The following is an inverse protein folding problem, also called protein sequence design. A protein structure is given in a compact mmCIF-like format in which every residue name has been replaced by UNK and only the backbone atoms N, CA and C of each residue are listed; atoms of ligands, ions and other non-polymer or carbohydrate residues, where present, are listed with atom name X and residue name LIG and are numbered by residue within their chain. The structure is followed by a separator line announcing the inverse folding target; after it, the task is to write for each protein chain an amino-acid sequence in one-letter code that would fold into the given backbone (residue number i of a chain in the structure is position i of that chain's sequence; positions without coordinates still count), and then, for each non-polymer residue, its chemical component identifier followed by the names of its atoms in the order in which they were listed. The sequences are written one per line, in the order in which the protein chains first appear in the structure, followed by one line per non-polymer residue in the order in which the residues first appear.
data_IF_718041174723
#
_entry.id   IF_718041174723
#
_cell.length_a   1.000
_cell.length_b   1.000
_cell.length_c   1.000
_cell.angle_alpha   90.00
_cell.angle_beta   90.00
_cell.angle_gamma   90.00
#
_symmetry.space_group_name_H-M   'P 1'
#
loop_
_entity.id
_entity.type
_entity.pdbx_description
1 polymer ?
#
# COMPACT_ATOMS: atom_id res chain seq x y z
N UNK A 1 34.05 3.77 -19.07
CA UNK A 1 33.35 3.58 -17.49
C UNK A 1 31.65 3.25 -17.57
N UNK A 2 30.52 3.24 -18.10
CA UNK A 2 29.27 3.14 -18.26
C UNK A 2 29.43 1.48 -18.20
N UNK A 3 29.73 0.64 -19.41
CA UNK A 3 30.01 -0.76 -19.60
C UNK A 3 30.58 -1.47 -18.11
N UNK A 4 31.13 -0.69 -17.56
CA UNK A 4 31.64 -1.85 -15.91
C UNK A 4 30.30 -1.60 -14.96
N UNK A 5 30.05 -0.31 -14.86
CA UNK A 5 28.72 0.04 -13.88
C UNK A 5 27.75 -1.20 -13.86
N UNK A 6 27.18 -1.12 -15.37
CA UNK A 6 25.88 -2.19 -15.69
C UNK A 6 26.47 -3.34 -15.47
N UNK A 7 27.70 -3.67 -16.02
CA UNK A 7 28.35 -5.14 -15.34
C UNK A 7 28.11 -5.72 -13.82
N UNK A 8 28.48 -4.60 -12.86
CA UNK A 8 28.72 -4.28 -11.90
C UNK A 8 27.30 -4.44 -10.86
N UNK A 9 26.38 -3.45 -11.14
CA UNK A 9 24.86 -3.41 -11.35
C UNK A 9 23.91 -4.83 -11.40
N UNK A 10 24.37 -5.21 -12.41
CA UNK A 10 23.53 -6.85 -13.10
C UNK A 10 24.41 -7.92 -12.07
N UNK A 11 25.62 -7.92 -11.67
CA UNK A 11 26.35 -9.06 -10.80
C UNK A 11 25.98 -9.18 -9.51
N UNK A 12 25.61 -7.45 -8.73
CA UNK A 12 24.91 -7.43 -7.63
C UNK A 12 23.76 -8.12 -7.92
N UNK A 13 22.67 -7.44 -8.59
CA UNK A 13 21.57 -7.94 -8.31
C UNK A 13 21.78 -9.73 -8.78
N UNK A 14 22.23 -10.38 -9.60
CA UNK A 14 22.34 -11.50 -9.60
C UNK A 14 22.32 -12.33 -8.40
N UNK A 15 23.20 -11.61 -7.39
CA UNK A 15 23.67 -12.18 -5.90
C UNK A 15 22.83 -12.03 -5.29
N UNK A 16 21.82 -10.47 -5.35
CA UNK A 16 20.38 -10.12 -4.60
C UNK A 16 20.05 -11.32 -4.48
N UNK A 17 19.42 -11.80 -6.11
CA UNK A 17 18.12 -12.71 -6.87
C UNK A 17 18.37 -14.22 -5.97
N UNK A 18 19.53 -14.83 -6.02
CA UNK A 18 19.94 -15.57 -6.16
C UNK A 18 19.82 -16.14 -4.35
N UNK A 19 20.13 -14.96 -3.25
CA UNK A 19 19.54 -15.42 -2.25
C UNK A 19 17.70 -15.44 -2.00
N UNK A 20 16.81 -15.23 -2.73
CA UNK A 20 15.23 -15.01 -2.88
C UNK A 20 14.74 -16.17 -2.79
N UNK A 21 15.46 -17.52 -3.03
CA UNK A 21 15.01 -18.78 -3.82
C UNK A 21 14.02 -19.40 -2.11
N UNK A 22 14.57 -19.61 -1.19
CA UNK A 22 13.91 -19.90 -0.21
C UNK A 22 12.54 -19.21 0.34
N UNK A 23 12.88 -17.96 0.32
CA UNK A 23 11.16 -16.69 -0.10
C UNK A 23 10.50 -16.70 -0.78
N UNK A 24 10.81 -17.11 -2.06
CA UNK A 24 10.16 -17.22 -3.16
C UNK A 24 9.52 -18.61 -2.98
N UNK A 25 10.20 -19.63 -3.04
CA UNK A 25 9.31 -20.80 -2.52
C UNK A 25 8.46 -20.91 -1.32
N UNK A 26 8.32 -20.02 -0.27
CA UNK A 26 7.53 -20.05 0.76
C UNK A 26 6.39 -19.19 0.29
N UNK A 27 7.10 -17.80 -0.33
CA UNK A 27 5.50 -16.93 -1.64
C UNK A 27 4.79 -17.92 -2.02
N UNK A 28 5.46 -18.67 -2.63
CA UNK A 28 4.49 -19.37 -3.71
C UNK A 28 3.65 -20.46 -3.10
N UNK A 29 4.43 -21.09 -1.97
CA UNK A 29 3.51 -22.36 -1.18
C UNK A 29 2.47 -21.49 -0.67
N UNK A 30 2.53 -20.16 0.09
CA UNK A 30 1.25 -20.01 1.32
C UNK A 30 -0.10 -19.44 -0.12
N UNK A 31 0.14 -19.09 -1.18
CA UNK A 31 -0.87 -19.33 -2.15
C UNK A 31 -2.14 -18.35 -1.97
N UNK A 32 -2.41 -17.89 -0.60
CA UNK A 32 -3.48 -16.65 -0.48
C UNK A 32 -3.22 -16.11 0.50
N UNK A 33 -3.25 -14.46 0.61
CA UNK A 33 -2.88 -13.25 1.67
C UNK A 33 -3.89 -12.78 1.76
N UNK A 34 -4.06 -11.48 2.78
CA UNK A 34 -4.46 -10.32 2.69
C UNK A 34 -3.33 -9.17 2.43
N UNK A 35 -4.36 -8.39 1.91
CA UNK A 35 -3.21 -6.73 1.38
C UNK A 35 -4.43 -5.81 2.21
N UNK A 36 -3.46 -5.03 2.71
CA UNK A 36 -4.22 -4.14 3.38
C UNK A 36 -4.04 -2.94 3.10
N UNK A 37 -5.00 -1.97 2.45
CA UNK A 37 -5.02 0.08 1.99
C UNK A 37 -5.61 0.45 3.31
N UNK A 38 -4.41 0.67 4.08
CA UNK A 38 -4.94 1.47 5.17
C UNK A 38 -3.96 2.80 5.44
N UNK A 39 -4.31 4.25 5.51
CA UNK A 39 -4.04 5.41 6.07
C UNK A 39 -5.16 6.98 5.81
N UNK A 40 -4.07 7.69 5.72
CA UNK A 40 -5.30 8.72 5.85
C UNK A 40 -6.83 9.18 4.98
N UNK A 41 -6.34 8.77 3.92
CA UNK A 41 -7.45 8.26 2.73
C UNK A 41 -8.64 7.88 3.09
N UNK A 42 -8.32 6.51 4.32
CA UNK A 42 -9.28 5.96 4.86
C UNK A 42 -10.45 7.13 5.72
N UNK A 43 -9.95 8.25 6.32
CA UNK A 43 -10.88 8.98 6.64
C UNK A 43 -11.75 9.67 5.79
N UNK A 44 -11.51 10.27 4.85
CA UNK A 44 -12.36 10.81 3.89
C UNK A 44 -13.29 9.44 2.98
N UNK A 45 -12.55 8.55 3.13
CA UNK A 45 -13.28 6.98 2.41
C UNK A 45 -13.85 7.79 0.86
N UNK A 46 -13.20 8.55 0.32
CA UNK A 46 -13.40 8.71 -1.73
C UNK A 46 -14.54 9.70 -1.33
N UNK A 47 -14.84 10.21 -0.32
CA UNK A 47 -15.76 11.63 -0.49
C UNK A 47 -14.95 12.55 -0.35
N UNK A 48 -14.46 14.06 -0.39
CA UNK A 48 -14.28 15.56 0.03
C UNK A 48 -14.82 16.50 -0.18
N UNK A 49 -15.27 16.83 0.90
CA UNK A 49 -16.05 18.35 1.03
C UNK A 49 -17.41 18.31 0.46
N UNK A 50 -18.26 16.87 0.56
CA UNK A 50 -19.55 16.39 0.04
C UNK A 50 -19.45 16.14 -1.26
N UNK A 51 -18.32 16.15 -2.11
CA UNK A 51 -18.02 15.47 -3.23
C UNK A 51 -17.56 14.06 -3.03
N UNK A 52 -18.38 13.27 -3.71
CA UNK A 52 -17.86 11.65 -4.33
C UNK A 52 -16.70 11.95 -5.26
N UNK A 53 -15.38 11.11 -5.18
CA UNK A 53 -14.66 10.99 -5.95
C UNK A 53 -14.62 10.55 -7.10
N UNK A 54 -15.77 9.77 -7.48
CA UNK A 54 -16.48 9.31 -8.64
C UNK A 54 -17.14 10.70 -9.42
N UNK A 55 -17.59 11.73 -8.81
CA UNK A 55 -18.45 12.88 -9.78
C UNK A 55 -17.19 14.29 -9.86
N UNK A 56 -16.41 13.56 -10.75
CA UNK A 56 -14.95 14.35 -11.41
C UNK A 56 -13.98 13.99 -10.94
N UNK A 57 -12.77 14.31 -11.61
CA UNK A 57 -11.54 14.53 -11.16
C UNK A 57 -10.48 13.77 -11.91
N UNK A 58 -9.09 13.84 -11.77
CA UNK A 58 -7.68 13.59 -12.52
C UNK A 58 -7.42 12.11 -11.98
N UNK A 59 -7.42 10.68 -12.38
CA UNK A 59 -6.56 9.81 -12.41
C UNK A 59 -7.37 8.92 -11.61
N UNK A 60 -6.92 7.56 -10.94
CA UNK A 60 -7.41 6.96 -10.42
C UNK A 60 -8.92 6.77 -9.65
N UNK A 61 -10.16 6.05 -10.04
CA UNK A 61 -11.32 5.70 -8.97
C UNK A 61 -11.18 5.04 -7.97
N UNK A 62 -10.10 5.14 -7.23
CA UNK A 62 -10.49 4.36 -5.60
C UNK A 62 -9.31 5.43 -4.90
N UNK A 63 -10.62 5.52 -3.52
CA UNK A 63 -10.14 6.28 -2.32
C UNK A 63 -8.61 6.22 -1.85
N UNK A 64 -7.47 5.83 -1.81
CA UNK A 64 -6.33 6.06 -1.51
C UNK A 64 -5.87 6.79 -2.69
N UNK A 65 -6.43 7.18 -4.09
CA UNK A 65 -5.81 8.54 -4.93
C UNK A 65 -7.23 9.65 -4.43
N UNK A 66 -7.39 10.06 -3.65
CA UNK A 66 -8.71 11.08 -3.36
C UNK A 66 -7.60 12.42 -3.52
N UNK A 67 -6.61 12.24 -2.52
CA UNK A 67 -5.82 13.67 -2.73
C UNK A 67 -5.53 14.21 -4.61
N UNK A 68 -5.12 12.77 -5.00
CA UNK A 68 -4.77 13.74 -6.20
C UNK A 68 -6.06 13.50 -7.23
N UNK A 69 -7.29 12.79 -7.01
CA UNK A 69 -8.55 13.13 -8.22
C UNK A 69 -8.91 14.20 -7.72
N UNK A 70 -9.06 14.91 -6.51
CA UNK A 70 -9.78 15.98 -5.95
C UNK A 70 -8.73 17.21 -6.31
N UNK A 71 -7.24 16.83 -6.69
CA UNK A 71 -6.40 17.90 -6.22
C UNK A 71 -6.01 18.29 -4.87
N UNK A 72 -6.18 18.06 -4.13
CA UNK A 72 -6.41 18.48 -2.47
C UNK A 72 -4.61 19.02 -2.57
N UNK A 73 -4.61 19.89 -1.62
CA UNK A 73 -3.49 20.71 -1.58
C UNK A 73 -2.99 19.75 -0.17
N UNK A 74 -0.68 19.76 -0.20
CA UNK A 74 -0.56 18.57 0.56
C UNK A 74 -1.24 19.20 1.84
N UNK A 75 -0.98 20.28 2.21
CA UNK A 75 -0.98 21.19 3.50
C UNK A 75 -2.19 20.72 4.10
N UNK A 76 -3.69 20.89 3.51
CA UNK A 76 -4.62 20.49 3.81
C UNK A 76 -4.96 19.16 3.82
N UNK A 77 -4.34 18.29 3.26
CA UNK A 77 -4.79 16.64 3.30
C UNK A 77 -4.03 16.14 4.37
N UNK A 78 -2.50 16.68 4.67
CA UNK A 78 -2.18 16.61 6.21
C UNK A 78 -2.45 16.62 7.54
N UNK A 79 -3.52 17.91 7.29
CA UNK A 79 -4.06 17.90 8.35
C UNK A 79 -4.93 17.02 9.09
N UNK A 80 -5.47 15.67 7.71
CA UNK A 80 -5.89 14.55 8.22
C UNK A 80 -5.07 13.65 9.45
N UNK A 81 -3.92 13.76 9.68
CA UNK A 81 -3.22 13.12 10.19
C UNK A 81 -3.60 13.56 11.72
N UNK A 82 -4.11 14.55 11.91
CA UNK A 82 -4.31 14.64 13.81
C UNK A 82 -5.83 14.37 14.10
N UNK A 83 -6.48 14.07 12.72
CA UNK A 83 -7.49 13.67 13.35
C UNK A 83 -7.59 12.05 13.20
N UNK A 84 -6.33 11.09 12.85
CA UNK A 84 -6.08 9.54 12.59
C UNK A 84 -5.85 9.37 13.89
N UNK A 85 -7.03 8.78 14.41
CA UNK A 85 -6.64 8.09 15.66
C UNK A 85 -7.33 7.21 15.67
N UNK A 86 -7.09 5.57 14.79
CA UNK A 86 -7.86 4.82 15.09
C UNK A 86 -8.23 3.83 16.02
N UNK A 87 -9.04 4.11 16.57
CA UNK A 87 -9.41 3.59 18.61
C UNK A 87 -9.93 2.15 18.53
N UNK A 88 -10.44 1.53 17.48
CA UNK A 88 -11.04 0.07 17.39
C UNK A 88 -10.27 -0.66 16.50
N UNK A 89 -8.76 -0.13 16.35
CA UNK A 89 -7.69 -1.04 15.70
C UNK A 89 -6.82 -1.92 16.70
N UNK A 90 -7.03 -3.37 16.91
CA UNK A 90 -6.28 -4.08 17.40
C UNK A 90 -5.80 -5.32 16.57
N UNK A 91 -4.52 -5.41 16.21
CA UNK A 91 -3.86 -6.06 15.69
C UNK A 91 -3.50 -7.46 15.59
N UNK A 92 -4.19 -8.09 17.31
CA UNK A 92 -4.60 -9.30 17.00
C UNK A 92 -5.39 -9.62 16.67
N UNK A 93 -6.56 -8.97 16.73
CA UNK A 93 -7.94 -9.38 16.00
C UNK A 93 -7.48 -9.27 14.49
N UNK A 94 -6.83 -8.33 13.73
CA UNK A 94 -6.70 -9.29 12.46
C UNK A 94 -5.87 -9.71 11.85
N UNK A 95 -4.92 -10.14 12.27
CA UNK A 95 -4.12 -11.30 12.91
C UNK A 95 -4.73 -12.58 12.59
N UNK A 96 -5.32 -12.84 13.70
CA UNK A 96 -6.40 -13.86 13.87
C UNK A 96 -7.60 -14.30 12.87
N UNK A 97 -7.90 -12.96 12.22
CA UNK A 97 -8.49 -12.81 11.27
C UNK A 97 -8.52 -13.68 9.82
N UNK A 98 -7.32 -13.25 10.00
CA UNK A 98 -6.49 -13.52 8.71
C UNK A 98 -6.31 -15.42 8.73
N UNK A 99 -5.66 -15.47 9.56
CA UNK A 99 -5.14 -16.68 10.18
C UNK A 99 -6.89 -17.65 10.12
N UNK A 100 -7.68 -17.26 10.77
CA UNK A 100 -9.16 -17.98 10.67
C UNK A 100 -9.93 -17.49 9.34
N UNK A 101 -9.42 -16.68 8.22
CA UNK A 101 -9.76 -17.02 7.08
C UNK A 101 -9.09 -17.91 6.01
N UNK A 102 -7.74 -18.51 6.16
CA UNK A 102 -6.81 -19.58 6.67
C UNK A 102 -5.86 -18.69 5.26
N UNK A 103 -5.43 -17.89 5.43
CA UNK A 103 -4.46 -16.85 4.98
C UNK A 103 -2.54 -17.50 5.31
N UNK A 104 -1.70 -17.16 4.59
CA UNK A 104 -0.75 -17.86 5.07
C UNK A 104 0.54 -16.77 4.92
#
# INVERSE_FOLDING_TARGET
MGATLEAERASEWARMHATKAPALAAFNEAKFGMFIHWGLYSLPGGVWKGERMEDGGVGPGVAEWVMRRKSIPRDEYAQLAEAFNPVGFDADEWAQLAADAGMR
#
